data_IF_787857422142
#
_entry.id   IF_787857422142
#
_cell.length_a   1.000
_cell.length_b   1.000
_cell.length_c   1.000
_cell.angle_alpha   90.00
_cell.angle_beta   90.00
_cell.angle_gamma   90.00
#
_symmetry.space_group_name_H-M   'P 1'
#
loop_
_entity.id
_entity.type
_entity.pdbx_description
1 polymer ?
#
# COMPACT_ATOMS: atom_id res chain seq x y z
N UNK A 1 -5.87 -12.98 15.44
CA UNK A 1 -6.87 -11.61 15.49
C UNK A 1 -7.48 -10.59 14.39
N UNK A 2 -8.61 -10.58 14.41
CA UNK A 2 -9.75 -9.79 13.44
C UNK A 2 -9.64 -8.14 14.13
N UNK A 3 -9.66 -7.33 13.30
CA UNK A 3 -10.11 -6.10 13.41
C UNK A 3 -11.44 -5.85 12.39
N UNK A 4 -12.41 -5.58 12.73
CA UNK A 4 -13.58 -4.95 12.00
C UNK A 4 -13.21 -3.66 11.14
N UNK A 5 -13.64 -3.46 9.91
CA UNK A 5 -13.42 -2.50 9.15
C UNK A 5 -14.23 -2.32 8.17
N UNK A 6 -14.55 -1.24 8.10
CA UNK A 6 -15.88 -1.02 7.44
C UNK A 6 -15.60 -0.40 5.83
N UNK A 7 -16.40 -1.16 4.78
CA UNK A 7 -16.00 -1.59 3.55
C UNK A 7 -17.37 -0.45 2.87
N UNK A 8 -16.97 0.61 2.02
CA UNK A 8 -17.94 0.69 1.03
C UNK A 8 -17.70 0.61 -0.30
N UNK A 9 -18.61 0.43 -1.33
CA UNK A 9 -18.35 -0.06 -2.54
C UNK A 9 -18.72 0.89 -3.34
N UNK A 10 -18.05 2.16 -4.01
CA UNK A 10 -18.56 3.23 -4.95
C UNK A 10 -18.35 3.00 -6.09
N UNK A 11 -18.37 1.70 -6.63
CA UNK A 11 -18.18 1.29 -8.03
C UNK A 11 -19.40 -0.27 -8.59
N UNK A 12 -20.47 -0.23 -8.62
CA UNK A 12 -21.20 -2.14 -8.28
C UNK A 12 -20.72 -3.42 -8.82
N UNK A 13 -19.56 -2.75 -9.96
CA UNK A 13 -19.08 -3.91 -10.55
C UNK A 13 -17.99 -4.81 -9.61
N UNK A 14 -17.36 -3.94 -8.04
CA UNK A 14 -16.82 -4.19 -7.28
C UNK A 14 -17.47 -5.30 -6.40
N UNK A 15 -18.51 -4.96 -6.38
CA UNK A 15 -19.65 -5.67 -5.11
C UNK A 15 -19.34 -7.64 -5.48
N UNK A 16 -19.23 -7.88 -6.32
CA UNK A 16 -18.29 -9.67 -6.56
C UNK A 16 -17.02 -9.77 -6.53
N UNK A 17 -16.18 -9.11 -5.93
CA UNK A 17 -14.67 -9.06 -6.30
C UNK A 17 -14.31 -8.14 -4.77
N UNK A 18 -15.08 -8.46 -4.04
CA UNK A 18 -13.67 -7.28 -2.25
C UNK A 18 -12.97 -8.19 -2.08
N UNK A 19 -11.70 -7.37 -1.57
CA UNK A 19 -10.54 -7.89 -0.94
C UNK A 19 -10.66 -8.90 -0.34
N UNK A 20 -9.95 -10.00 -0.50
CA UNK A 20 -10.06 -11.35 0.55
C UNK A 20 -8.50 -11.64 0.40
N UNK A 21 -8.34 -12.72 1.66
CA UNK A 21 -6.99 -13.20 2.24
C UNK A 21 -7.04 -14.55 1.59
N UNK A 22 -5.99 -14.53 0.24
CA UNK A 22 -6.22 -15.96 -0.29
C UNK A 22 -5.70 -17.09 0.74
N UNK A 23 -5.18 -16.88 1.64
CA UNK A 23 -4.68 -18.38 2.29
C UNK A 23 -5.11 -18.05 4.26
N UNK A 24 -5.15 -18.88 5.30
CA UNK A 24 -5.69 -18.11 6.31
C UNK A 24 -4.01 -17.48 6.88
N UNK A 25 -3.25 -17.62 6.17
CA UNK A 25 -1.88 -17.21 6.61
C UNK A 25 -1.55 -15.67 5.87
N UNK A 26 -1.83 -15.17 5.16
CA UNK A 26 -2.12 -14.41 3.96
C UNK A 26 -1.59 -12.76 4.94
N UNK A 27 -1.00 -12.32 4.60
CA UNK A 27 -1.15 -10.61 5.87
C UNK A 27 -1.97 -9.44 4.22
N UNK A 28 -1.38 -9.97 3.26
CA UNK A 28 -2.57 -9.27 2.61
C UNK A 28 -3.51 -9.17 1.72
N UNK A 29 -3.96 -8.27 1.32
CA UNK A 29 -5.35 -7.97 0.71
C UNK A 29 -5.46 -7.68 -0.68
N UNK A 30 -5.53 -8.16 -1.87
CA UNK A 30 -5.53 -8.24 -3.24
C UNK A 30 -6.21 -6.82 -3.26
N UNK A 31 -6.24 -5.55 -4.16
CA UNK A 31 -6.67 -4.38 -4.58
C UNK A 31 -6.53 -5.11 -6.17
N UNK A 32 -7.71 -4.53 -6.66
CA UNK A 32 -8.15 -4.93 -8.37
C UNK A 32 -8.14 -3.52 -8.85
N UNK A 33 -8.04 -3.32 -9.79
CA UNK A 33 -7.85 -1.89 -11.23
C UNK A 33 -9.44 -2.06 -11.59
N UNK A 34 -10.11 -0.84 -10.58
CA UNK A 34 -11.59 -0.64 -10.99
C UNK A 34 -11.31 0.38 -12.57
N UNK A 35 -11.80 -0.61 -13.70
CA UNK A 35 -11.11 0.14 -15.07
C UNK A 35 -12.50 -0.44 -15.68
N UNK A 36 -13.05 0.59 -16.59
CA UNK A 36 -13.89 0.41 -17.87
C UNK A 36 -12.71 -0.32 -19.21
N UNK A 37 -11.70 0.21 -19.54
CA UNK A 37 -10.97 -0.44 -20.26
C UNK A 37 -9.19 -0.43 -20.02
N UNK A 38 -8.81 -1.30 -20.57
CA UNK A 38 -6.96 -1.49 -20.33
C UNK A 38 -6.63 0.03 -20.78
N UNK A 39 -5.25 -0.14 -19.47
CA UNK A 39 -4.62 0.88 -19.44
C UNK A 39 -3.25 0.73 -20.09
N UNK A 40 -2.71 1.36 -21.02
CA UNK A 40 -0.95 0.96 -20.99
C UNK A 40 0.46 1.83 -20.40
N UNK A 41 0.85 1.22 -19.83
CA UNK A 41 1.76 2.17 -19.18
C UNK A 41 3.17 1.93 -19.96
N UNK A 42 3.61 3.08 -20.40
CA UNK A 42 5.09 3.11 -21.08
C UNK A 42 6.17 3.03 -19.82
N UNK A 43 7.35 2.80 -20.04
CA UNK A 43 8.23 2.90 -19.22
C UNK A 43 8.15 3.91 -18.47
N UNK A 44 8.49 4.49 -17.61
CA UNK A 44 8.31 5.54 -16.82
C UNK A 44 7.44 6.24 -16.60
N UNK A 45 5.52 6.00 -16.71
CA UNK A 45 4.66 6.17 -16.36
C UNK A 45 4.08 6.13 -15.21
N UNK A 46 3.02 6.81 -14.75
CA UNK A 46 2.46 6.89 -13.38
C UNK A 46 0.93 6.77 -13.74
N UNK A 47 0.48 6.21 -13.35
CA UNK A 47 -1.37 6.24 -13.02
C UNK A 47 -1.59 5.86 -12.00
N UNK A 48 -2.96 7.01 -11.61
CA UNK A 48 -3.78 6.92 -10.18
C UNK A 48 -4.66 6.03 -10.55
N UNK A 49 -4.84 4.58 -9.95
CA UNK A 49 -6.01 3.75 -10.73
C UNK A 49 -7.10 3.43 -9.02
N UNK A 50 -7.85 3.68 -9.86
CA UNK A 50 -9.08 3.43 -8.72
C UNK A 50 -9.76 2.13 -8.39
N UNK A 51 -10.04 1.83 -7.15
CA UNK A 51 -10.50 0.29 -7.24
C UNK A 51 -12.02 0.30 -6.37
N UNK A 52 -12.33 1.21 -6.66
CA UNK A 52 -14.22 1.54 -6.67
C UNK A 52 -14.21 1.05 -5.06
N UNK A 53 -13.46 0.95 -4.42
CA UNK A 53 -13.96 1.06 -3.02
C UNK A 53 -12.96 2.32 -1.96
N UNK A 54 -14.22 2.07 -0.48
CA UNK A 54 -13.39 2.70 -0.02
C UNK A 54 -13.36 2.09 1.53
N UNK A 55 -12.52 2.41 2.45
CA UNK A 55 -12.34 1.64 3.89
C UNK A 55 -12.48 2.82 4.98
N UNK A 56 -12.65 2.61 6.11
CA UNK A 56 -13.11 3.75 7.24
C UNK A 56 -12.82 2.74 8.22
N UNK A 57 -11.18 2.84 8.46
CA UNK A 57 -10.43 1.79 9.92
C UNK A 57 -10.88 2.81 11.42
N UNK A 58 -11.27 3.88 11.13
CA UNK A 58 -11.47 4.31 12.73
C UNK A 58 -10.29 4.39 13.66
N UNK A 59 -10.06 3.24 13.94
CA UNK A 59 -9.28 3.51 14.78
C UNK A 59 -8.27 4.00 14.79
N UNK A 60 -7.13 4.60 15.34
CA UNK A 60 -6.11 5.53 15.32
C UNK A 60 -4.93 4.47 15.89
N UNK A 61 -5.56 3.55 15.99
CA UNK A 61 -4.35 2.17 16.57
C UNK A 61 -3.98 1.17 15.32
N UNK A 62 -4.59 1.54 14.31
CA UNK A 62 -4.63 1.08 12.80
C UNK A 62 -4.22 1.99 12.03
N UNK A 63 -3.38 1.55 10.88
CA UNK A 63 -3.48 2.16 9.51
C UNK A 63 -3.56 0.94 8.49
N UNK A 64 -3.84 2.07 7.06
CA UNK A 64 -3.69 0.43 6.19
C UNK A 64 -2.13 0.63 5.73
N UNK A 65 -1.71 -0.31 4.57
CA UNK A 65 -0.37 0.40 3.81
C UNK A 65 -0.77 -0.47 2.59
N UNK A 66 -0.43 0.12 1.23
CA UNK A 66 -0.61 -0.47 0.34
C UNK A 66 0.49 -0.33 -0.32
N UNK A 67 1.39 -1.97 -1.07
CA UNK A 67 2.15 -2.22 -1.31
C UNK A 67 2.02 -3.06 -2.69
N UNK A 68 3.28 -2.97 -3.03
CA UNK A 68 3.08 -4.03 -4.41
C UNK A 68 3.23 -5.21 -4.29
N UNK A 69 2.38 -5.75 -5.19
CA UNK A 69 2.39 -6.80 -5.19
C UNK A 69 4.24 -8.01 -5.91
N UNK A 70 4.41 -8.46 -5.20
CA UNK A 70 6.08 -9.58 -5.68
C UNK A 70 5.82 -9.77 -7.15
N UNK A 71 5.58 -10.66 -7.47
CA UNK A 71 5.17 -11.15 -9.12
C UNK A 71 5.34 -9.32 -10.34
N UNK A 72 3.98 -8.54 -10.48
CA UNK A 72 4.17 -7.46 -10.74
C UNK A 72 6.09 -6.36 -10.31
N UNK A 73 5.89 -6.30 -9.59
CA UNK A 73 7.37 -5.48 -8.97
C UNK A 73 8.49 -5.71 -9.56
N UNK A 74 8.42 -7.68 -9.19
CA UNK A 74 9.94 -8.61 -9.59
C UNK A 74 10.16 -8.69 -11.41
N UNK A 75 8.86 -9.11 -11.87
CA UNK A 75 8.77 -9.22 -13.08
C UNK A 75 8.97 -7.92 -13.94
N UNK A 76 8.30 -7.36 -13.66
CA UNK A 76 7.12 -6.29 -14.47
C UNK A 76 7.81 -4.76 -14.44
N UNK A 77 8.81 -4.69 -12.96
CA UNK A 77 8.53 -3.20 -12.63
C UNK A 77 7.64 -2.29 -12.49
N UNK A 78 6.02 -3.22 -11.93
CA UNK A 78 4.94 -2.38 -11.77
C UNK A 78 5.28 -2.44 -10.19
N UNK A 79 5.06 -1.25 -9.48
CA UNK A 79 5.29 -0.96 -8.06
C UNK A 79 4.56 0.82 -8.04
N UNK A 80 4.65 0.84 -6.88
CA UNK A 80 3.78 2.14 -6.26
C UNK A 80 4.76 3.52 -6.13
N UNK A 81 4.21 4.14 -6.93
CA UNK A 81 4.49 5.42 -7.32
C UNK A 81 5.16 7.10 -6.10
N UNK A 82 4.18 6.27 -5.42
CA UNK A 82 4.69 6.58 -3.81
C UNK A 82 5.56 5.79 -2.98
N UNK A 83 6.12 4.81 -3.47
CA UNK A 83 6.40 3.57 -2.88
C UNK A 83 6.43 2.71 -1.95
N UNK A 84 5.38 3.61 -0.87
CA UNK A 84 4.12 3.10 -0.20
C UNK A 84 2.79 3.81 0.46
N UNK A 85 1.74 3.52 -0.08
CA UNK A 85 0.51 4.43 0.07
C UNK A 85 0.32 3.72 1.49
N UNK A 86 0.18 5.35 2.19
CA UNK A 86 -0.15 5.20 3.76
C UNK A 86 -1.78 5.44 3.84
N UNK A 87 -2.51 5.01 4.37
CA UNK A 87 -3.87 5.15 4.98
C UNK A 87 -4.22 5.32 6.31
N UNK A 88 -4.58 6.50 6.50
CA UNK A 88 -4.59 6.82 7.65
C UNK A 88 -6.17 6.50 8.52
N UNK A 89 -6.57 6.04 9.50
CA UNK A 89 -7.71 5.47 10.27
C UNK A 89 -8.91 6.14 9.96
N UNK A 90 -8.37 7.91 9.82
CA UNK A 90 -9.89 8.83 9.24
C UNK A 90 -9.94 9.06 8.24
N UNK A 91 -9.10 8.61 7.13
CA UNK A 91 -9.83 8.64 5.83
C UNK A 91 -11.06 7.48 5.46
N UNK A 92 -11.63 8.22 4.42
CA UNK A 92 -13.02 7.93 3.83
C UNK A 92 -12.99 8.12 2.81
N UNK A 93 -12.15 8.45 1.50
CA UNK A 93 -11.69 8.52 0.32
C UNK A 93 -11.80 7.14 -0.22
N UNK A 94 -11.89 6.99 -1.87
CA UNK A 94 -11.65 6.25 -2.30
C UNK A 94 -9.97 5.81 -2.42
N UNK A 95 -9.90 4.26 -2.17
CA UNK A 95 -8.58 4.00 -2.56
C UNK A 95 -8.15 3.79 -3.85
N UNK A 96 -7.22 4.50 -3.78
CA UNK A 96 -6.53 4.76 -5.53
C UNK A 96 -5.04 4.21 -5.40
N UNK A 97 -4.28 3.75 -6.62
CA UNK A 97 -3.30 2.99 -6.47
C UNK A 97 -2.79 4.13 -7.46
N UNK A 98 -1.65 4.16 -7.29
CA UNK A 98 -0.69 5.30 -7.62
C UNK A 98 0.74 4.09 -7.99
N UNK A 99 0.22 3.76 -9.77
CA UNK A 99 0.71 2.59 -10.27
C UNK A 99 2.16 2.92 -11.20
N UNK A 100 3.35 2.75 -10.93
CA UNK A 100 4.40 3.15 -11.77
C UNK A 100 5.15 2.61 -12.48
N UNK A 101 5.21 2.00 -13.76
CA UNK A 101 6.15 1.07 -14.50
C UNK A 101 7.18 2.06 -13.98
N UNK A 102 8.30 0.84 -13.50
CA UNK A 102 9.71 1.38 -13.72
C UNK A 102 10.91 0.15 -14.47
N UNK A 103 9.57 -0.35 -14.79
CA UNK A 103 10.48 -1.31 -15.86
C UNK A 103 11.04 -0.81 -17.06
N UNK A 104 11.66 -1.88 -18.19
CA UNK A 104 11.91 -1.59 -19.69
C UNK A 104 10.93 -1.34 -20.56
N UNK A 105 9.65 -2.13 -20.47
CA UNK A 105 8.90 -2.28 -21.83
C UNK A 105 7.25 -1.75 -21.29
N UNK A 106 6.63 -1.99 -22.03
CA UNK A 106 5.43 -1.21 -21.69
C UNK A 106 4.21 -2.25 -21.07
N UNK A 107 3.28 -2.11 -20.04
CA UNK A 107 2.69 -3.11 -19.23
C UNK A 107 1.01 -2.68 -19.55
N UNK A 108 -0.16 -3.52 -19.72
CA UNK A 108 -0.86 -3.24 -19.98
C UNK A 108 -1.79 -3.58 -18.71
N UNK A 109 -2.37 -2.59 -18.14
CA UNK A 109 -3.16 -3.18 -17.00
C UNK A 109 -4.97 -3.51 -17.50
N UNK A 110 -4.75 -4.49 -16.90
CA UNK A 110 -6.36 -4.95 -17.39
C UNK A 110 -7.57 -4.86 -16.65
N UNK A 111 -8.59 -4.02 -16.64
CA UNK A 111 -9.82 -4.43 -15.90
C UNK A 111 -9.94 -5.12 -15.05
N UNK A 112 -10.35 -5.23 -13.58
CA UNK A 112 -10.10 -5.91 -12.83
C UNK A 112 -8.98 -7.12 -12.14
N UNK A 113 -8.09 -6.58 -13.02
CA UNK A 113 -6.67 -7.10 -12.18
C UNK A 113 -5.93 -6.95 -11.10
N UNK A 114 -5.39 -7.57 -10.16
CA UNK A 114 -4.80 -7.50 -9.30
C UNK A 114 -3.42 -6.57 -8.92
N UNK A 115 -3.55 -5.47 -9.00
CA UNK A 115 -2.96 -4.65 -9.34
C UNK A 115 -1.88 -4.17 -7.64
N UNK A 116 -1.96 -4.28 -6.75
CA UNK A 116 -1.80 -3.81 -5.33
C UNK A 116 -2.26 -4.78 -3.74
N UNK A 117 -1.43 -4.57 -3.20
CA UNK A 117 -2.15 -5.61 -1.86
C UNK A 117 -1.85 -4.12 -0.51
N UNK A 118 -3.29 -4.63 0.04
CA UNK A 118 -3.37 -4.06 1.51
C UNK A 118 -2.96 -4.40 2.84
N UNK A 119 -1.92 -4.29 3.64
CA UNK A 119 -1.79 -4.91 4.67
C UNK A 119 -2.54 -3.54 5.69
N UNK A 120 -3.39 -4.32 7.01
CA UNK A 120 -3.87 -3.58 7.75
C UNK A 120 -2.80 -3.97 9.28
N UNK A 121 -2.09 -2.56 9.74
CA UNK A 121 -0.96 -3.03 10.74
C UNK A 121 -1.23 -2.20 11.69
N UNK A 122 -0.89 -2.36 12.66
CA UNK A 122 -0.86 -1.74 14.20
C UNK A 122 0.06 -0.46 14.22
N UNK A 123 -0.71 0.67 14.69
CA UNK A 123 0.27 1.98 14.77
C UNK A 123 0.18 2.49 15.84
N UNK A 124 1.57 2.82 16.65
CA UNK A 124 1.74 3.72 17.76
C UNK A 124 1.80 5.31 17.43
N UNK A 125 1.23 6.21 17.87
CA UNK A 125 1.24 7.81 18.09
C UNK A 125 2.14 7.94 19.19
N UNK A 126 3.49 8.96 18.51
CA UNK A 126 4.20 9.52 19.55
C UNK A 126 3.82 11.20 20.30
N UNK A 127 3.78 11.19 21.16
CA UNK A 127 3.92 12.43 22.13
C UNK A 127 5.47 12.67 22.17
N UNK A 128 5.94 14.06 21.25
CA UNK A 128 7.37 14.27 21.50
C UNK A 128 7.31 15.28 23.17
N UNK A 129 8.74 14.87 23.54
CA UNK A 129 9.29 15.40 25.04
C UNK A 129 10.72 16.09 24.18
N UNK A 130 10.60 17.43 23.91
CA UNK A 130 12.12 17.87 23.85
C UNK A 130 12.59 17.75 25.09
N UNK A 131 13.96 17.45 24.33
CA UNK A 131 15.30 17.29 25.63
C UNK A 131 16.53 17.65 24.76
N UNK A 132 17.45 18.15 25.33
CA UNK A 132 18.61 18.93 25.13
C UNK A 132 19.75 17.89 24.59
N UNK A 133 19.34 16.54 25.43
CA UNK A 133 20.70 15.63 25.08
C UNK A 133 19.59 14.28 25.37
N UNK A 134 20.09 13.08 24.84
CA UNK A 134 19.58 11.90 24.80
C UNK A 134 20.67 11.11 26.05
N UNK A 135 20.05 10.27 26.94
CA UNK A 135 20.89 9.00 27.71
C UNK A 135 21.70 8.56 26.27
N UNK A 136 23.05 8.43 27.23
CA UNK A 136 24.41 7.79 26.68
C UNK A 136 23.86 6.34 26.05
N UNK A 137 24.47 5.86 24.80
CA UNK A 137 24.60 4.50 25.07
C UNK A 137 25.35 4.38 23.77
N UNK A 138 25.80 3.21 23.54
CA UNK A 138 27.36 2.70 23.24
C UNK A 138 26.60 2.78 21.24
N UNK A 139 26.19 2.97 20.83
CA UNK A 139 25.93 3.34 19.33
C UNK A 139 25.89 4.87 19.05
N UNK A 140 25.45 5.47 20.27
CA UNK A 140 25.18 7.04 19.95
C UNK A 140 24.71 7.47 18.30
N UNK A 141 25.68 8.11 17.85
CA UNK A 141 25.09 9.08 16.64
C UNK A 141 24.83 7.66 15.18
N UNK A 142 25.96 6.82 15.51
CA UNK A 142 26.06 5.94 14.37
C UNK A 142 25.31 5.36 13.67
N UNK A 143 25.35 5.71 12.40
CA UNK A 143 24.37 5.31 11.41
C UNK A 143 24.85 5.21 9.83
N UNK A 144 24.02 4.82 9.21
CA UNK A 144 24.40 4.77 7.11
C UNK A 144 25.38 4.11 7.26
N UNK A 145 25.92 2.84 7.51
CA UNK A 145 26.75 1.74 7.49
C UNK A 145 28.08 1.94 8.31
N UNK A 146 28.02 2.63 9.37
CA UNK A 146 28.96 3.08 10.45
C UNK A 146 29.20 1.69 11.27
N UNK A 147 28.36 0.44 11.27
CA UNK A 147 28.98 -0.92 11.78
C UNK A 147 29.50 -1.76 10.82
N UNK A 148 29.48 -1.31 9.46
CA UNK A 148 30.20 -2.07 8.31
C UNK A 148 29.52 -2.68 7.68
N UNK A 149 29.80 -2.93 5.79
CA UNK A 149 29.33 -3.80 5.17
C UNK A 149 29.06 -5.00 5.41
N UNK A 150 30.35 -5.82 5.98
CA UNK A 150 30.61 -6.81 6.20
C UNK A 150 30.64 -7.56 8.04
#
# INVERSE_FOLDING_TARGET
>A
MQTEVELKILNPKMADSLPTYATPGSAGLDLRACLDEAVVLQPGDVYLVPTGLAVHLANPAYAAVLLPRSGLGHKHGIVLGNLVGLIDSDYQGELKVSLWNRGKEAFTIEPMERIAQMVIVPVVQAAFKVVDEFAASERGEGGFGSTGKV
#
